data_IF_892555304328
#
_entry.id   IF_892555304328
#
_cell.length_a   1.000
_cell.length_b   1.000
_cell.length_c   1.000
_cell.angle_alpha   90.00
_cell.angle_beta   90.00
_cell.angle_gamma   90.00
#
_symmetry.space_group_name_H-M   'P 1'
#
loop_
_entity.id
_entity.type
_entity.pdbx_description
1 polymer ?
#
# COMPACT_ATOMS: atom_id res chain seq x y z
N UNK A 1 -5.27 17.38 -8.54
CA UNK A 1 -4.59 16.75 -7.34
C UNK A 1 -3.68 16.02 -7.73
N UNK A 2 -2.16 15.54 -7.38
CA UNK A 2 -1.42 14.56 -7.52
C UNK A 2 -2.42 13.18 -6.55
N UNK A 3 -1.60 11.93 -8.05
CA UNK A 3 -2.09 10.67 -7.77
C UNK A 3 -1.27 9.81 -7.12
N UNK A 4 -1.69 9.16 -5.87
CA UNK A 4 -1.47 8.16 -5.50
C UNK A 4 -0.38 7.20 -6.02
N UNK A 5 0.94 6.37 -5.22
CA UNK A 5 2.06 5.42 -5.94
C UNK A 5 2.28 4.50 -5.16
N UNK A 6 1.86 3.43 -5.35
CA UNK A 6 1.84 2.63 -4.10
C UNK A 6 2.97 1.63 -4.08
N UNK A 7 3.64 1.16 -2.84
CA UNK A 7 4.21 -0.25 -2.83
C UNK A 7 3.17 -1.15 -2.36
N UNK A 8 3.27 -2.26 -2.97
CA UNK A 8 2.93 -3.52 -2.50
C UNK A 8 3.71 -4.44 -1.81
N UNK A 9 3.63 -4.60 -0.19
CA UNK A 9 4.54 -5.61 0.12
C UNK A 9 4.17 -7.18 -0.30
N UNK A 10 5.11 -8.09 0.19
CA UNK A 10 5.64 -9.22 -0.17
C UNK A 10 4.05 -10.35 -0.09
N UNK A 11 3.09 -10.09 0.88
CA UNK A 11 2.10 -10.78 1.12
C UNK A 11 0.78 -10.43 0.81
N UNK A 12 1.31 -9.33 0.27
CA UNK A 12 0.10 -8.99 -1.42
C UNK A 12 -0.67 -9.61 -2.20
N UNK A 13 -1.76 -10.47 -2.14
CA UNK A 13 -2.17 -11.12 -3.74
C UNK A 13 -1.33 -10.32 -5.12
N UNK A 14 -0.94 -11.48 -5.59
CA UNK A 14 -0.80 -11.10 -7.06
C UNK A 14 -2.08 -10.66 -7.82
N UNK A 15 -2.83 -11.45 -7.84
CA UNK A 15 -4.08 -11.07 -7.90
C UNK A 15 -4.62 -9.44 -7.70
N UNK A 16 -4.51 -8.80 -6.77
CA UNK A 16 -4.93 -7.73 -6.67
C UNK A 16 -3.79 -6.74 -7.05
N UNK A 17 -2.18 -7.02 -6.95
CA UNK A 17 -1.05 -6.48 -8.09
C UNK A 17 -1.70 -6.35 -9.28
N UNK A 18 -2.13 -7.42 -9.86
CA UNK A 18 -2.21 -7.54 -11.35
C UNK A 18 -3.59 -6.52 -11.57
N UNK A 19 -5.01 -6.41 -10.73
CA UNK A 19 -6.01 -6.06 -11.01
C UNK A 19 -5.85 -4.35 -10.65
N UNK A 20 -4.81 -4.03 -9.95
CA UNK A 20 -4.45 -2.23 -9.50
C UNK A 20 -4.03 -1.90 -11.01
N UNK A 21 -3.16 -3.09 -11.65
CA UNK A 21 -2.45 -2.24 -12.47
C UNK A 21 -2.79 -2.09 -13.74
N UNK A 22 -3.98 -3.15 -14.42
CA UNK A 22 -5.00 -3.69 -15.03
C UNK A 22 -5.88 -2.77 -14.97
N UNK A 23 -6.00 -1.50 -13.65
CA UNK A 23 -7.05 -0.50 -13.91
C UNK A 23 -6.26 1.14 -13.58
N UNK A 24 -5.04 1.29 -14.00
CA UNK A 24 -3.97 2.16 -13.89
C UNK A 24 -3.24 2.59 -12.78
N UNK A 25 -3.77 2.01 -11.51
CA UNK A 25 -3.19 2.14 -10.71
C UNK A 25 -1.80 1.87 -10.97
N UNK A 26 -0.72 3.16 -10.19
CA UNK A 26 0.47 2.61 -10.14
C UNK A 26 1.05 2.28 -8.76
N UNK A 27 1.65 0.76 -8.86
CA UNK A 27 2.19 -0.15 -7.67
C UNK A 27 3.17 -0.63 -7.98
N UNK A 28 3.87 -0.46 -7.14
CA UNK A 28 5.47 -1.48 -7.13
C UNK A 28 5.51 -3.09 -6.31
N UNK A 29 5.73 -3.62 -6.74
CA UNK A 29 5.45 -4.82 -5.93
C UNK A 29 6.52 -5.43 -4.98
N UNK A 30 7.00 -5.89 -4.06
CA UNK A 30 8.43 -6.13 -3.90
C UNK A 30 8.71 -7.19 -3.97
N UNK A 31 7.61 -8.15 -4.31
CA UNK A 31 7.70 -9.84 -5.07
C UNK A 31 8.39 -9.72 -5.84
N UNK A 32 8.35 -8.53 -7.01
CA UNK A 32 8.99 -8.63 -8.14
C UNK A 32 10.54 -8.07 -8.62
N UNK A 33 10.96 -7.30 -7.20
CA UNK A 33 12.62 -7.26 -7.27
C UNK A 33 13.19 -8.36 -6.72
N UNK A 34 15.09 -8.50 -7.45
CA UNK A 34 15.82 -9.05 -6.83
C UNK A 34 15.94 -9.86 -5.57
N UNK A 35 15.25 -8.89 -4.65
CA UNK A 35 15.68 -9.40 -2.76
C UNK A 35 14.31 -9.48 -2.08
N UNK A 36 13.77 -10.21 -2.71
CA UNK A 36 12.63 -11.23 -1.52
C UNK A 36 13.63 -11.74 -0.24
N UNK A 37 13.20 -10.88 0.66
CA UNK A 37 13.36 -11.72 1.88
C UNK A 37 13.81 -10.36 2.66
N UNK A 38 14.26 -9.28 2.61
CA UNK A 38 14.93 -7.83 3.61
C UNK A 38 13.70 -7.80 4.45
N UNK A 39 14.16 -7.35 5.61
CA UNK A 39 13.47 -6.54 6.31
C UNK A 39 12.32 -5.32 6.72
N UNK A 40 11.03 -5.61 7.08
CA UNK A 40 10.46 -4.65 7.08
C UNK A 40 10.62 -3.28 7.00
N UNK A 41 11.70 -3.00 7.57
CA UNK A 41 12.42 -1.74 7.73
C UNK A 41 12.86 -1.26 6.61
N UNK A 42 13.31 -2.09 5.59
CA UNK A 42 13.88 -1.58 4.45
C UNK A 42 12.72 -1.06 3.52
N UNK A 43 11.50 -1.55 3.56
CA UNK A 43 10.25 -1.46 2.52
C UNK A 43 9.65 0.14 3.20
N UNK A 44 9.52 0.23 4.11
CA UNK A 44 9.16 1.96 4.63
C UNK A 44 10.11 2.72 4.19
N UNK A 45 11.28 2.05 4.12
CA UNK A 45 12.42 3.61 4.21
C UNK A 45 12.79 3.29 2.60
N UNK A 46 12.30 2.43 1.95
CA UNK A 46 12.09 2.75 0.21
C UNK A 46 11.07 3.32 0.13
N UNK A 47 9.76 3.29 0.61
CA UNK A 47 8.47 4.15 0.41
C UNK A 47 8.80 5.14 0.75
N UNK A 48 9.32 5.87 1.62
CA UNK A 48 9.60 7.03 1.82
C UNK A 48 10.43 7.70 0.96
N UNK A 49 11.46 7.10 0.19
CA UNK A 49 12.46 7.73 -0.56
C UNK A 49 12.06 7.98 -2.22
N UNK A 50 10.64 7.64 -2.09
CA UNK A 50 9.63 7.68 -3.45
C UNK A 50 8.25 7.93 -3.51
N UNK A 51 8.27 8.51 -2.56
CA UNK A 51 6.83 8.84 -1.77
C UNK A 51 5.72 7.65 -2.29
N UNK A 52 6.38 6.61 -1.58
CA UNK A 52 5.04 5.42 -2.36
C UNK A 52 4.31 5.16 -0.77
N UNK A 53 2.78 5.07 -1.10
CA UNK A 53 2.07 4.44 0.23
C UNK A 53 2.10 2.60 0.31
N UNK A 54 2.48 2.34 1.30
CA UNK A 54 2.64 0.64 1.51
C UNK A 54 1.54 0.22 1.71
N UNK A 55 1.08 -1.01 0.92
CA UNK A 55 -0.66 -1.73 1.09
C UNK A 55 0.15 -2.91 1.17
N UNK A 56 -0.61 -3.84 2.25
CA UNK A 56 -0.11 -4.80 3.33
C UNK A 56 -1.35 -4.80 4.24
N UNK A 57 -1.22 -6.45 4.73
CA UNK A 57 -2.22 -6.36 5.56
C UNK A 57 -1.07 -7.72 7.01
N UNK A 58 0.01 -7.27 7.15
CA UNK A 58 0.90 -7.58 8.17
C UNK A 58 0.69 -6.63 9.03
N UNK A 59 0.40 -7.22 10.32
CA UNK A 59 0.13 -6.18 11.38
C UNK A 59 1.13 -5.14 12.18
N UNK A 60 2.51 -6.12 11.75
CA UNK A 60 3.88 -5.80 12.01
C UNK A 60 3.91 -4.49 11.29
N UNK A 61 3.30 -3.70 10.13
CA UNK A 61 3.90 -2.42 9.88
C UNK A 61 2.82 -1.79 10.03
N UNK A 62 1.96 -1.74 11.01
CA UNK A 62 1.48 -1.00 12.05
C UNK A 62 1.82 -0.40 13.40
N UNK A 63 2.45 -1.40 14.03
CA UNK A 63 3.43 -1.10 15.24
C UNK A 63 4.85 -0.69 15.01
N UNK A 64 5.12 -0.75 13.54
CA UNK A 64 6.45 0.36 12.49
C UNK A 64 6.11 1.60 12.49
N UNK A 65 5.03 1.37 11.84
CA UNK A 65 3.84 3.15 11.46
C UNK A 65 4.27 4.33 12.75
N UNK A 66 4.36 3.47 13.91
CA UNK A 66 4.31 4.35 15.34
C UNK A 66 5.26 4.55 15.40
N UNK A 67 6.41 4.41 15.08
CA UNK A 67 8.02 4.31 15.47
C UNK A 67 8.76 5.26 14.52
N UNK A 68 8.38 4.93 13.40
CA UNK A 68 9.06 5.49 11.91
C UNK A 68 8.27 6.24 11.09
N UNK A 69 8.97 7.40 10.60
CA UNK A 69 8.13 8.61 9.75
C UNK A 69 7.83 7.57 8.40
N UNK A 70 6.57 7.53 7.81
CA UNK A 70 6.10 7.11 6.35
C UNK A 70 5.44 7.99 5.71
N UNK A 71 5.39 7.64 4.28
CA UNK A 71 4.42 8.22 3.21
C UNK A 71 2.61 8.06 3.43
N UNK A 72 2.91 6.81 4.17
CA UNK A 72 1.67 6.16 4.33
C UNK A 72 1.20 5.29 4.04
N UNK A 73 0.41 4.12 4.72
CA UNK A 73 -0.18 2.23 4.81
C UNK A 73 -1.80 2.55 4.88
N UNK A 74 -1.86 1.94 3.58
CA UNK A 74 -2.83 1.52 3.68
C UNK A 74 -3.14 0.11 4.15
N UNK A 75 -3.88 -0.20 5.46
CA UNK A 75 -3.98 -1.71 5.77
C UNK A 75 -5.22 -2.46 5.10
N UNK A 76 -4.98 -3.28 5.28
CA UNK A 76 -5.93 -4.22 4.79
C UNK A 76 -5.89 -5.59 5.93
N UNK A 77 -6.99 -6.10 6.47
CA UNK A 77 -6.81 -7.22 7.77
C UNK A 77 -8.19 -8.17 6.92
N UNK A 78 -8.65 -8.34 6.13
CA UNK A 78 -9.29 -9.23 5.53
C UNK A 78 -8.39 -9.53 4.18
N UNK A 79 -7.63 -10.65 4.12
CA UNK A 79 -7.07 -11.76 3.32
C UNK A 79 -8.13 -11.58 1.59
N UNK A 80 -9.00 -12.06 1.90
CA UNK A 80 -10.20 -12.45 0.32
C UNK A 80 -11.23 -11.32 0.23
N UNK A 81 -10.66 -10.26 -0.21
CA UNK A 81 -11.47 -9.43 -1.09
C UNK A 81 -11.40 -10.00 -2.40
N UNK A 82 -12.73 -9.65 -3.37
CA UNK A 82 -12.72 -9.37 -4.31
C UNK A 82 -11.67 -8.70 -5.16
N UNK A 83 -10.64 -8.93 -6.24
CA UNK A 83 -10.12 -8.03 -6.66
C UNK A 83 -10.35 -7.06 -7.21
N UNK A 84 -11.79 -6.46 -7.71
CA UNK A 84 -12.18 -6.01 -8.06
C UNK A 84 -13.08 -5.01 -6.97
N UNK A 85 -13.14 -5.10 -5.95
CA UNK A 85 -13.50 -4.28 -4.37
C UNK A 85 -12.04 -3.56 -4.30
N UNK A 86 -10.90 -4.73 -3.76
CA UNK A 86 -9.93 -4.43 -3.59
C UNK A 86 -9.41 -2.76 -4.77
N UNK A 87 -9.54 -3.02 -5.83
CA UNK A 87 -9.54 -2.00 -7.00
C UNK A 87 -10.38 -0.39 -6.58
N UNK A 88 -11.49 -0.81 -6.22
CA UNK A 88 -12.48 -0.17 -6.51
C UNK A 88 -11.98 0.84 -4.70
N UNK A 89 -11.70 -0.05 -3.68
CA UNK A 89 -10.89 0.78 -2.59
C UNK A 89 -10.16 1.71 -2.76
N UNK A 90 -8.86 1.05 -3.11
CA UNK A 90 -7.73 1.62 -3.35
C UNK A 90 -8.57 3.24 -5.02
N UNK A 91 -8.79 3.15 -5.48
CA UNK A 91 -9.19 4.25 -6.18
C UNK A 91 -9.96 5.42 -5.79
N UNK A 92 -10.95 4.70 -4.30
CA UNK A 92 -11.97 5.71 -3.58
C UNK A 92 -10.56 6.69 -2.61
N UNK A 93 -9.55 5.65 -1.90
CA UNK A 93 -8.75 6.52 -1.52
C UNK A 93 -7.75 7.66 -1.92
N UNK A 94 -6.89 7.25 -3.30
CA UNK A 94 -6.75 8.19 -4.21
C UNK A 94 -7.39 9.06 -4.40
N UNK A 95 -8.66 9.03 -4.44
CA UNK A 95 -9.34 10.46 -4.87
C UNK A 95 -9.35 11.35 -3.74
N UNK A 96 -9.74 10.86 -2.49
CA UNK A 96 -10.04 11.54 -1.35
C UNK A 96 -8.63 12.25 -0.80
N UNK A 97 -7.60 11.41 -0.56
CA UNK A 97 -6.55 11.60 0.19
C UNK A 97 -5.71 12.06 -0.94
N UNK A 98 -4.72 13.17 -0.91
CA UNK A 98 -3.24 13.74 -1.68
C UNK A 98 -2.54 13.18 -0.59
N UNK A 99 -1.05 12.98 -1.02
CA UNK A 99 0.21 12.52 -0.29
C UNK A 99 0.55 13.47 0.54
N UNK A 100 0.31 14.13 0.90
CA UNK A 100 0.22 15.49 1.93
C UNK A 100 -0.51 14.60 2.76
N UNK A 101 -1.52 14.39 2.59
CA UNK A 101 -2.59 13.58 3.82
C UNK A 101 -2.06 12.20 4.51
N UNK A 102 -1.83 11.47 3.35
CA UNK A 102 -1.33 10.39 4.07
C UNK A 102 0.07 10.10 4.41
N UNK A 103 0.88 11.14 4.44
CA UNK A 103 1.82 11.48 5.55
C UNK A 103 1.72 10.91 7.14
N UNK A 104 2.91 9.84 7.20
CA UNK A 104 2.40 9.37 8.80
C UNK A 104 0.75 8.77 9.04
N UNK A 105 0.13 8.80 7.88
CA UNK A 105 -1.12 8.59 8.19
C UNK A 105 -1.19 6.73 7.85
N UNK A 106 -2.36 6.10 8.86
CA UNK A 106 -2.52 4.32 8.46
C UNK A 106 -4.41 4.39 7.89
N UNK A 107 -4.78 4.39 7.17
CA UNK A 107 -5.81 3.93 6.48
C UNK A 107 -5.90 2.69 6.22
N UNK A 108 -7.60 2.36 6.60
CA UNK A 108 -7.77 1.04 6.49
C UNK A 108 -8.77 0.89 4.97
N UNK A 109 -8.34 0.05 4.42
CA UNK A 109 -8.89 -0.31 2.69
C UNK A 109 -10.48 -0.80 3.17
N UNK A 110 -10.83 -1.41 4.31
CA UNK A 110 -12.30 -1.86 4.88
C UNK A 110 -12.87 -0.63 4.85
N UNK A 111 -12.72 0.70 5.14
CA UNK A 111 -13.61 2.00 5.17
C UNK A 111 -14.08 2.05 3.56
N UNK A 112 -13.70 1.65 2.92
CA UNK A 112 -13.48 2.08 1.37
C UNK A 112 -13.75 0.88 0.65
N UNK A 113 -14.59 -0.03 0.79
CA UNK A 113 -15.29 -0.99 0.26
C UNK A 113 -16.69 -0.88 0.11
#
# INVERSE_FOLDING_TARGET
MAQLSFLADEHVKRSYIHALRGNGVDVVAVIEGDRTGQKDDVHLQRSSQRNLVVVTNDDDFVRLAQKQSHTGIVFYSEQNHDPSDFVTAIRRIDRFFSPDDMRNHVEWLENWL
#
